data_IF_741169479065
#
_entry.id   IF_741169479065
#
_cell.length_a   1.000
_cell.length_b   1.000
_cell.length_c   1.000
_cell.angle_alpha   90.00
_cell.angle_beta   90.00
_cell.angle_gamma   90.00
#
_symmetry.space_group_name_H-M   'P 1'
#
loop_
_entity.id
_entity.type
_entity.pdbx_description
1 polymer ?
#
# COMPACT_ATOMS: atom_id res chain seq x y z
N UNK A 1 -19.18 -9.58 4.02
CA UNK A 1 -19.10 -8.92 3.86
C UNK A 1 -17.81 -9.19 2.81
N UNK A 2 -17.91 -8.95 1.93
CA UNK A 2 -16.87 -9.10 0.22
C UNK A 2 -16.26 -7.73 0.51
N UNK A 3 -14.37 -7.81 0.60
CA UNK A 3 -14.14 -6.44 0.52
C UNK A 3 -12.60 -6.68 -0.84
N UNK A 4 -12.35 -6.10 -1.30
CA UNK A 4 -11.39 -6.56 -2.33
C UNK A 4 -10.68 -4.99 -1.59
N UNK A 5 -9.27 -5.18 -1.07
CA UNK A 5 -8.33 -4.46 -0.78
C UNK A 5 -7.18 -3.91 -1.62
N UNK A 6 -6.80 -4.47 -2.54
CA UNK A 6 -5.56 -4.67 -3.40
C UNK A 6 -5.65 -4.12 -5.00
N UNK A 7 -6.40 -3.10 -5.37
CA UNK A 7 -6.67 -3.50 -6.92
C UNK A 7 -6.35 -1.98 -7.25
N UNK A 8 -5.05 -1.77 -7.98
CA UNK A 8 -4.53 -1.11 -9.32
C UNK A 8 -5.42 -0.82 -10.10
N UNK A 9 -5.56 0.17 -10.60
CA UNK A 9 -6.32 1.04 -11.85
C UNK A 9 -5.08 1.31 -12.72
N UNK A 10 -5.53 1.70 -13.97
CA UNK A 10 -4.37 2.22 -15.32
C UNK A 10 -3.80 3.56 -14.92
N UNK A 11 -3.92 4.28 -13.71
CA UNK A 11 -3.70 5.18 -13.08
C UNK A 11 -2.15 5.01 -12.41
N UNK A 12 -1.52 3.78 -12.39
CA UNK A 12 -0.43 2.70 -11.96
C UNK A 12 0.21 2.92 -13.15
N UNK A 13 0.96 3.79 -13.81
CA UNK A 13 1.61 3.62 -14.81
C UNK A 13 2.88 2.45 -14.95
N UNK A 14 2.50 1.68 -16.03
CA UNK A 14 3.64 0.53 -16.17
C UNK A 14 3.03 -0.48 -15.06
N UNK A 15 2.40 -0.57 -14.56
CA UNK A 15 2.12 -1.55 -13.74
C UNK A 15 0.44 -2.32 -13.88
N UNK A 16 -0.41 -1.12 -14.04
CA UNK A 16 -1.73 -1.83 -14.52
C UNK A 16 -2.29 -1.41 -15.69
N UNK A 17 -2.87 -2.00 -16.50
CA UNK A 17 -4.08 -1.69 -17.55
C UNK A 17 -5.25 -2.20 -17.02
N UNK A 18 -5.82 -2.06 -16.15
CA UNK A 18 -7.42 -2.44 -15.33
C UNK A 18 -7.87 -0.56 -15.06
N UNK A 19 -9.09 -0.17 -16.18
CA UNK A 19 -9.47 0.99 -16.43
C UNK A 19 -10.59 0.98 -15.16
N UNK A 20 -11.23 1.85 -14.50
CA UNK A 20 -11.63 2.30 -13.00
C UNK A 20 -12.70 1.45 -13.45
N UNK A 21 -13.84 2.23 -14.45
CA UNK A 21 -14.80 1.25 -15.31
C UNK A 21 -15.16 -0.04 -15.45
N UNK A 22 -13.72 -0.80 -15.62
CA UNK A 22 -14.01 -2.62 -15.48
C UNK A 22 -13.74 -2.85 -14.27
N UNK A 23 -13.17 -2.24 -13.27
CA UNK A 23 -12.62 -2.40 -11.58
C UNK A 23 -14.40 -2.60 -10.95
N UNK A 24 -14.60 -1.62 -11.44
CA UNK A 24 -16.07 -2.16 -11.25
C UNK A 24 -16.92 -2.62 -11.43
N UNK A 25 -17.03 -2.78 -12.74
CA UNK A 25 -18.33 -3.68 -13.36
C UNK A 25 -17.71 -4.71 -12.90
N UNK A 26 -16.54 -5.42 -12.73
CA UNK A 26 -16.03 -6.57 -12.19
C UNK A 26 -16.11 -6.86 -10.45
N UNK A 27 -16.02 -6.23 -9.90
CA UNK A 27 -16.53 -5.68 -8.39
C UNK A 27 -17.96 -6.49 -8.17
N UNK A 28 -18.88 -5.74 -8.92
CA UNK A 28 -20.61 -6.28 -9.10
C UNK A 28 -20.69 -7.68 -9.42
N UNK A 29 -20.04 -8.15 -10.60
CA UNK A 29 -19.52 -9.62 -11.26
C UNK A 29 -19.19 -10.69 -9.97
N UNK A 30 -18.56 -9.88 -9.39
CA UNK A 30 -17.81 -10.88 -8.42
C UNK A 30 -18.90 -10.49 -6.83
N UNK A 31 -19.92 -9.66 -6.79
CA UNK A 31 -20.43 -9.55 -5.35
C UNK A 31 -20.26 -8.82 -4.46
N UNK A 32 -18.79 -8.03 -4.87
CA UNK A 32 -18.25 -7.32 -3.56
C UNK A 32 -19.20 -5.92 -3.60
N UNK A 33 -19.58 -5.81 -2.07
CA UNK A 33 -19.70 -4.66 -1.18
C UNK A 33 -19.05 -3.61 -0.99
N UNK A 34 -17.87 -3.68 -1.36
CA UNK A 34 -16.57 -2.62 -0.90
C UNK A 34 -15.60 -2.98 -1.50
N UNK A 35 -15.14 -1.94 -1.80
CA UNK A 35 -13.59 -2.22 -2.89
C UNK A 35 -12.09 -0.50 -2.61
N UNK A 36 -11.70 -1.10 -2.86
CA UNK A 36 -10.02 -0.04 -2.55
C UNK A 36 -9.66 -0.27 -4.09
N UNK A 37 -8.92 0.93 -3.99
CA UNK A 37 -8.26 1.51 -4.77
C UNK A 37 -6.77 1.96 -4.94
N UNK A 38 -5.97 1.22 -4.63
CA UNK A 38 -4.75 1.79 -4.00
C UNK A 38 -3.58 1.67 -5.01
N UNK A 39 -3.71 3.04 -5.87
CA UNK A 39 -2.90 3.12 -7.09
C UNK A 39 -0.79 3.57 -6.42
N UNK A 40 -0.05 2.78 -7.19
CA UNK A 40 1.56 3.40 -7.17
C UNK A 40 1.53 4.85 -7.01
N UNK A 41 2.10 5.72 -6.05
CA UNK A 41 2.34 6.75 -5.75
C UNK A 41 1.58 8.13 -6.62
N UNK A 42 0.36 7.47 -6.71
CA UNK A 42 -0.78 8.72 -7.02
C UNK A 42 -1.86 8.25 -6.42
N UNK A 43 -2.99 9.62 -6.47
CA UNK A 43 -4.38 9.13 -5.25
C UNK A 43 -5.09 10.05 -6.86
N UNK A 44 -4.28 10.17 -8.19
CA UNK A 44 -5.30 11.16 -9.19
C UNK A 44 -6.38 10.62 -10.22
N UNK A 45 -6.73 9.23 -9.27
CA UNK A 45 -7.39 7.82 -9.87
C UNK A 45 -8.92 7.97 -8.82
N UNK A 46 -8.58 8.59 -7.78
CA UNK A 46 -9.58 8.56 -6.58
C UNK A 46 -10.86 9.34 -6.89
N UNK A 47 -10.76 10.39 -7.26
CA UNK A 47 -12.36 11.27 -7.81
C UNK A 47 -13.24 10.32 -8.68
N UNK A 48 -12.79 9.73 -9.39
CA UNK A 48 -13.40 9.36 -10.81
C UNK A 48 -13.91 8.02 -10.41
N UNK A 49 -12.79 7.15 -9.17
CA UNK A 49 -13.21 5.95 -8.63
C UNK A 49 -14.10 5.75 -7.93
N UNK A 50 -14.56 6.65 -7.31
CA UNK A 50 -15.50 7.20 -5.91
C UNK A 50 -16.86 7.49 -6.34
N UNK A 51 -16.87 8.26 -7.66
CA UNK A 51 -18.13 8.54 -8.60
C UNK A 51 -18.79 7.43 -8.76
N UNK A 52 -18.00 6.14 -9.69
CA UNK A 52 -18.84 5.75 -10.66
C UNK A 52 -18.94 4.26 -9.41
N UNK A 53 -18.05 4.00 -8.47
CA UNK A 53 -17.79 3.09 -7.73
C UNK A 53 -19.50 3.22 -6.74
N UNK A 54 -19.65 4.88 -6.08
CA UNK A 54 -21.03 5.05 -5.05
C UNK A 54 -22.13 5.29 -6.55
N UNK A 55 -21.70 5.47 -7.88
CA UNK A 55 -22.91 5.01 -8.98
C UNK A 55 -23.56 3.61 -8.84
N UNK A 56 -22.34 2.51 -8.93
CA UNK A 56 -22.59 1.44 -8.82
C UNK A 56 -23.24 0.51 -7.79
N UNK A 57 -23.35 1.73 -6.32
CA UNK A 57 -24.42 1.15 -4.85
C UNK A 57 -22.69 0.31 -4.48
N UNK A 58 -21.60 0.55 -4.40
CA UNK A 58 -20.23 -0.52 -3.92
C UNK A 58 -19.73 0.73 -3.36
N UNK A 59 -19.50 1.11 -1.98
CA UNK A 59 -18.26 1.53 -1.09
C UNK A 59 -17.18 1.39 -1.51
N UNK A 60 -16.95 2.67 -1.77
CA UNK A 60 -15.18 2.69 -2.56
C UNK A 60 -14.51 3.11 -0.91
N UNK A 61 -13.11 2.71 -1.13
CA UNK A 61 -12.06 2.38 -0.17
C UNK A 61 -10.78 3.04 -0.80
N UNK A 62 -10.18 4.33 -0.94
CA UNK A 62 -9.37 5.34 -1.28
C UNK A 62 -8.40 4.55 -0.42
N UNK A 63 -7.23 4.70 -1.22
CA UNK A 63 -6.38 3.99 -1.01
C UNK A 63 -4.71 4.43 -1.92
N UNK A 64 -3.60 4.56 -1.36
CA UNK A 64 -2.35 4.37 -2.43
C UNK A 64 -1.17 3.59 -2.03
N UNK A 65 -0.55 3.32 -3.04
CA UNK A 65 0.55 1.74 -2.79
C UNK A 65 1.79 2.72 -2.53
N UNK A 66 2.85 3.20 -1.58
CA UNK A 66 4.01 3.87 -1.82
C UNK A 66 5.13 2.72 -1.75
N UNK A 67 5.75 3.67 -2.61
CA UNK A 67 7.07 2.89 -3.16
C UNK A 67 8.60 3.78 -1.68
N UNK A 68 8.35 2.71 -1.05
CA UNK A 68 9.78 2.82 -0.01
C UNK A 68 10.91 2.48 -0.33
N UNK A 69 12.23 3.20 0.10
CA UNK A 69 13.26 2.89 0.26
C UNK A 69 14.24 2.72 2.12
N UNK A 70 15.15 2.21 1.77
CA UNK A 70 15.96 2.83 3.37
C UNK A 70 16.26 3.83 3.37
N UNK A 71 17.19 4.22 2.68
CA UNK A 71 17.19 6.22 2.19
C UNK A 71 16.92 6.65 1.05
N UNK A 72 15.67 7.46 1.22
CA UNK A 72 15.00 8.47 -0.05
C UNK A 72 16.48 9.07 -0.34
N UNK A 73 17.24 9.86 0.21
CA UNK A 73 18.33 10.70 0.17
C UNK A 73 19.63 10.10 -0.55
N UNK A 74 19.73 8.56 -0.52
CA UNK A 74 20.79 8.05 -1.11
C UNK A 74 20.32 8.00 -2.60
N UNK A 75 21.29 8.16 -3.73
CA UNK A 75 21.04 8.20 -4.75
C UNK A 75 20.97 6.58 -5.57
N UNK A 76 20.78 6.03 -4.62
CA UNK A 76 21.06 4.41 -5.15
C UNK A 76 19.48 3.60 -6.04
N UNK A 77 20.20 3.00 -6.49
CA UNK A 77 18.86 2.19 -7.44
C UNK A 77 18.41 1.55 -6.56
N UNK A 78 16.80 1.21 -6.97
CA UNK A 78 15.78 0.78 -6.06
C UNK A 78 16.34 -1.12 -5.33
N UNK A 79 16.92 -1.44 -6.24
CA UNK A 79 17.82 -3.05 -5.39
C UNK A 79 18.75 -2.74 -4.69
N UNK A 80 19.43 -1.51 -4.77
CA UNK A 80 20.57 -1.17 -4.19
C UNK A 80 19.90 -0.88 -2.75
N UNK A 81 19.06 -0.01 -2.31
CA UNK A 81 18.02 0.58 -1.45
C UNK A 81 16.87 0.18 -0.90
N UNK A 82 17.33 -1.67 -1.10
CA UNK A 82 16.05 -2.29 -0.43
C UNK A 82 14.46 -2.14 -0.77
N UNK A 83 14.34 -1.41 -2.13
CA UNK A 83 13.14 -0.75 -2.11
C UNK A 83 11.83 -1.92 -1.79
N UNK A 84 10.52 -1.40 -1.51
CA UNK A 84 9.35 -2.36 -0.79
C UNK A 84 7.98 -1.49 -0.67
N UNK A 85 6.97 -2.03 -1.03
CA UNK A 85 5.95 -1.23 -0.89
C UNK A 85 4.90 -1.67 0.28
N UNK A 86 4.24 -0.02 1.09
CA UNK A 86 3.34 -0.58 1.70
C UNK A 86 1.99 0.27 1.02
N UNK A 87 0.82 -0.32 1.55
CA UNK A 87 -0.34 0.62 1.39
C UNK A 87 -1.08 1.26 2.31
N UNK A 88 -1.21 2.36 2.10
CA UNK A 88 -2.00 3.10 2.59
C UNK A 88 -3.38 3.69 2.87
N UNK A 89 -4.11 3.66 3.99
CA UNK A 89 -5.80 3.88 3.53
C UNK A 89 -6.02 4.86 4.49
N UNK A 90 -6.74 6.07 3.78
CA UNK A 90 -7.14 7.35 4.85
C UNK A 90 -8.34 6.88 5.88
N UNK A 91 -8.37 7.23 7.14
CA UNK A 91 -9.15 7.27 8.19
C UNK A 91 -10.58 8.26 7.83
N UNK A 92 -9.79 9.15 7.64
CA UNK A 92 -10.75 10.49 7.41
C UNK A 92 -9.84 11.57 6.11
N UNK A 93 -10.31 12.78 6.25
CA UNK A 93 -9.67 13.56 5.22
C UNK A 93 -8.80 14.41 5.84
N UNK A 94 -8.26 13.75 7.04
CA UNK A 94 -6.67 14.71 8.34
C UNK A 94 -5.90 13.21 7.32
N UNK A 95 -6.32 11.84 7.39
CA UNK A 95 -5.32 10.77 7.20
C UNK A 95 -5.11 11.31 5.43
N UNK A 96 -6.27 11.65 4.69
CA UNK A 96 -5.68 11.98 3.13
C UNK A 96 -4.70 13.04 2.88
N UNK A 97 -4.99 14.13 3.86
CA UNK A 97 -3.88 15.09 3.87
C UNK A 97 -2.40 14.50 3.83
N UNK A 98 -2.21 13.68 5.40
CA UNK A 98 -0.88 12.80 5.46
C UNK A 98 -0.80 12.39 4.05
N UNK A 99 -1.26 11.40 3.22
CA UNK A 99 -1.07 10.95 2.10
C UNK A 99 -0.67 12.27 0.81
N UNK A 100 -1.29 13.28 0.80
CA UNK A 100 -1.07 14.52 -0.15
C UNK A 100 0.52 14.77 0.35
N UNK A 101 0.33 15.03 1.60
CA UNK A 101 1.93 15.63 2.03
C UNK A 101 3.10 14.45 1.75
N UNK A 102 3.24 13.29 2.11
CA UNK A 102 4.00 12.40 1.69
C UNK A 102 4.36 11.91 0.41
N UNK A 103 3.08 12.30 -0.59
CA UNK A 103 3.31 12.13 -1.95
C UNK A 103 4.33 13.38 -2.67
N UNK A 104 3.86 14.55 -2.07
CA UNK A 104 4.63 15.65 -2.23
C UNK A 104 6.22 15.85 -1.93
N UNK A 105 6.20 15.08 -0.65
CA UNK A 105 7.60 14.78 -0.10
C UNK A 105 8.16 14.40 -1.02
N UNK A 106 7.63 13.00 -1.54
CA UNK A 106 8.24 11.87 -2.49
C UNK A 106 8.84 12.57 -3.72
N UNK A 107 8.82 13.29 -4.20
CA UNK A 107 9.10 14.47 -5.54
C UNK A 107 10.08 15.84 -5.03
N UNK A 108 10.71 15.98 -3.35
CA UNK A 108 11.68 16.84 -3.50
C UNK A 108 12.87 16.12 -3.67
N UNK A 109 13.97 17.25 -4.03
CA UNK A 109 15.50 16.69 -5.08
C UNK A 109 16.01 15.79 -3.69
N UNK A 110 15.56 15.69 -2.32
CA UNK A 110 16.38 14.65 -1.64
C UNK A 110 15.35 13.40 -1.83
N UNK A 111 13.91 13.31 -2.13
CA UNK A 111 13.51 11.85 -2.04
C UNK A 111 13.27 11.34 -3.57
N UNK A 112 13.52 12.18 -4.61
CA UNK A 112 13.18 11.23 -6.03
C UNK A 112 14.67 11.30 -6.82
N UNK A 113 14.68 10.20 -7.27
CA UNK A 113 15.86 9.54 -8.04
C UNK A 113 15.12 8.22 -8.75
N UNK A 114 15.09 8.39 -10.26
CA UNK A 114 14.35 7.83 -11.04
C UNK A 114 12.73 7.57 -11.22
N UNK A 115 12.34 7.58 -10.05
CA UNK A 115 11.35 7.63 -9.14
C UNK A 115 10.94 8.09 -7.90
N UNK A 116 9.43 8.67 -7.74
CA UNK A 116 9.12 8.87 -6.25
C UNK A 116 9.38 8.15 -5.45
N UNK A 117 9.93 8.06 -4.53
CA UNK A 117 10.06 7.57 -2.96
C UNK A 117 10.19 7.92 -1.56
N UNK A 118 9.79 7.43 -0.77
CA UNK A 118 10.01 7.64 0.80
C UNK A 118 10.54 6.96 1.49
N UNK A 119 10.81 7.09 2.86
CA UNK A 119 11.93 6.35 3.42
C UNK A 119 10.75 5.60 4.66
N UNK A 120 10.71 4.83 5.21
CA UNK A 120 10.19 4.77 6.92
C UNK A 120 9.17 5.26 7.33
N UNK A 121 10.37 6.24 7.94
CA UNK A 121 10.12 7.70 8.54
C UNK A 121 8.94 8.13 8.07
N UNK A 122 8.82 8.84 6.86
CA UNK A 122 7.94 9.35 6.44
C UNK A 122 6.55 8.44 6.66
N UNK A 123 6.32 7.29 6.52
CA UNK A 123 5.45 7.01 6.93
C UNK A 123 4.54 6.87 8.25
N UNK A 124 5.47 6.68 9.36
CA UNK A 124 5.65 6.89 10.62
C UNK A 124 5.21 7.93 11.52
N UNK A 125 5.45 9.27 10.28
CA UNK A 125 4.84 10.82 10.61
C UNK A 125 3.06 10.72 10.16
N UNK A 126 2.89 9.60 9.79
CA UNK A 126 1.47 10.18 9.02
C UNK A 126 0.44 9.76 10.43
N UNK A 127 -0.68 10.54 10.65
CA UNK A 127 -1.64 10.20 11.21
C UNK A 127 -2.90 10.07 10.82
N UNK A 128 -4.31 9.01 11.02
CA UNK A 128 -5.45 8.38 11.28
C UNK A 128 -5.48 7.91 9.17
N UNK A 129 -4.66 7.15 9.17
CA UNK A 129 -4.41 6.04 8.47
C UNK A 129 -4.63 4.69 9.04
N UNK A 130 -4.47 3.70 8.08
CA UNK A 130 -4.35 2.19 8.19
C UNK A 130 -3.57 1.81 6.84
N UNK A 131 -2.45 1.65 7.49
CA UNK A 131 -1.17 1.24 6.76
C UNK A 131 -1.18 -1.05 6.66
N UNK A 132 -0.82 -1.33 5.38
CA UNK A 132 -0.85 -2.42 5.23
C UNK A 132 1.11 -3.11 5.01
N UNK A 133 1.35 -3.75 4.81
CA UNK A 133 2.52 -4.54 4.71
C UNK A 133 2.82 -4.58 3.10
N UNK A 134 1.65 -4.38 2.07
CA UNK A 134 1.84 -4.38 0.80
C UNK A 134 1.80 -6.06 0.43
N UNK A 135 1.69 -5.86 -1.05
CA UNK A 135 1.03 -7.30 -1.34
C UNK A 135 2.12 -8.02 -2.37
N UNK A 136 2.78 -7.73 -3.99
CA UNK A 136 4.05 -8.22 -4.54
C UNK A 136 5.12 -7.67 -4.24
N UNK A 137 5.19 -6.35 -3.74
CA UNK A 137 6.42 -6.05 -3.45
C UNK A 137 6.40 -5.96 -2.17
N UNK A 138 5.53 -6.57 -1.61
CA UNK A 138 5.22 -5.97 -0.11
C UNK A 138 6.93 -5.60 0.87
N UNK A 139 6.36 -4.89 2.33
CA UNK A 139 7.38 -5.01 3.10
C UNK A 139 8.51 -6.32 3.59
N UNK A 140 7.53 -7.70 3.21
CA UNK A 140 8.28 -8.79 3.82
C UNK A 140 9.55 -9.55 2.56
N UNK A 141 9.50 -8.53 1.81
CA UNK A 141 10.87 -8.78 0.65
C UNK A 141 12.18 -8.33 1.61
N UNK A 142 11.89 -7.13 2.13
CA UNK A 142 12.88 -6.39 2.79
C UNK A 142 13.88 -7.22 4.05
N UNK A 143 14.86 -7.41 3.76
CA UNK A 143 15.94 -7.92 5.06
C UNK A 143 15.51 -7.63 6.57
N UNK A 144 15.55 -6.45 6.99
CA UNK A 144 14.62 -6.02 8.39
C UNK A 144 12.87 -6.05 7.92
N UNK A 145 12.63 -6.42 7.27
CA UNK A 145 11.06 -6.70 7.61
C UNK A 145 10.52 -7.00 8.85
N UNK A 146 10.90 -7.60 9.87
CA UNK A 146 10.31 -8.12 10.89
C UNK A 146 10.82 -6.56 11.99
N UNK A 147 11.75 -5.81 11.85
CA UNK A 147 12.29 -4.83 12.82
C UNK A 147 11.70 -3.64 11.92
N UNK A 148 11.09 -3.41 10.74
CA UNK A 148 10.06 -2.00 10.45
C UNK A 148 8.49 -2.81 10.24
N UNK A 149 8.36 -3.98 10.63
CA UNK A 149 6.78 -4.10 10.94
C UNK A 149 6.77 -3.94 12.58
N UNK A 150 7.43 -4.06 13.55
CA UNK A 150 7.82 -3.84 15.00
C UNK A 150 7.34 -2.18 14.55
N UNK A 151 8.47 -1.75 14.50
CA UNK A 151 7.67 -0.27 14.47
C UNK A 151 6.45 0.03 13.79
N UNK A 152 5.61 -0.48 12.97
CA UNK A 152 4.79 -0.09 12.15
C UNK A 152 3.71 -0.61 13.23
N UNK A 153 4.01 -1.53 13.76
CA UNK A 153 2.47 -2.18 14.67
C UNK A 153 2.64 -0.90 15.90
N UNK A 154 4.12 -0.26 16.92
CA UNK A 154 4.33 -0.05 18.03
C UNK A 154 3.62 1.54 17.37
N UNK A 155 3.72 1.89 16.15
CA UNK A 155 3.55 3.33 15.70
C UNK A 155 1.83 3.31 15.38
N UNK A 156 1.18 2.57 14.79
CA UNK A 156 -0.13 2.28 14.30
C UNK A 156 -1.17 1.22 15.18
N UNK A 157 -0.58 0.53 15.85
CA UNK A 157 -1.68 -0.50 16.63
C UNK A 157 -2.33 -1.32 15.71
N UNK A 158 -3.67 -1.17 15.82
CA UNK A 158 -4.80 -1.94 15.05
C UNK A 158 -4.58 -1.94 13.50
N UNK A 159 -4.44 -0.31 13.72
CA UNK A 159 -4.18 0.46 12.01
C UNK A 159 -3.67 -0.17 11.60
N UNK A 160 -2.36 -0.79 11.88
CA UNK A 160 -1.37 -1.70 10.92
C UNK A 160 -1.62 -3.11 10.88
N UNK A 161 -2.01 -3.77 9.48
CA UNK A 161 -2.21 -5.13 8.93
C UNK A 161 -1.08 -5.37 8.00
N UNK A 162 -1.08 -7.08 8.36
CA UNK A 162 0.19 -7.86 7.61
C UNK A 162 -1.04 -8.35 6.30
N UNK A 163 -0.60 -8.32 5.24
CA UNK A 163 -1.21 -8.82 3.89
C UNK A 163 -0.13 -10.23 3.46
N UNK A 164 -0.91 -10.95 3.25
CA UNK A 164 -0.43 -12.05 2.55
C UNK A 164 -0.79 -12.54 0.94
N UNK A 165 0.11 -12.50 0.28
CA UNK A 165 -0.19 -12.54 -0.85
C UNK A 165 -0.16 -14.11 -1.74
N UNK A 166 -1.96 -14.24 -2.05
CA UNK A 166 -2.12 -15.54 -2.69
C UNK A 166 -1.96 -16.17 -3.69
N UNK A 167 -0.26 -15.99 -3.90
CA UNK A 167 0.56 -16.87 -5.01
C UNK A 167 0.60 -17.66 -4.66
N UNK A 168 0.61 -18.93 -5.87
CA UNK A 168 0.81 -20.08 -5.86
C UNK A 168 2.69 -20.23 -6.62
N UNK A 169 3.51 -19.93 -5.82
CA UNK A 169 5.00 -20.03 -5.56
C UNK A 169 5.88 -20.00 -4.30
N UNK A 170 7.03 -20.70 -5.05
CA UNK A 170 7.85 -21.17 -3.81
C UNK A 170 8.48 -20.07 -2.84
N UNK A 171 8.63 -18.87 -3.76
CA UNK A 171 8.94 -17.36 -3.18
C UNK A 171 7.89 -17.09 -2.29
N UNK A 172 6.64 -17.04 -2.85
CA UNK A 172 5.49 -16.38 -1.94
C UNK A 172 5.32 -17.05 -0.73
N UNK A 173 5.14 -18.54 -0.91
CA UNK A 173 5.59 -19.21 0.40
C UNK A 173 5.87 -18.78 1.42
N UNK A 174 7.51 -18.47 0.83
CA UNK A 174 8.46 -18.51 1.57
C UNK A 174 8.34 -17.09 2.48
N UNK A 175 7.98 -16.05 2.05
CA UNK A 175 7.55 -14.63 2.17
C UNK A 175 6.55 -14.63 3.21
N UNK A 176 5.20 -15.38 2.74
CA UNK A 176 3.90 -15.45 4.03
C UNK A 176 4.35 -16.15 5.15
N UNK A 177 5.32 -17.31 4.69
CA UNK A 177 5.59 -17.88 6.37
C UNK A 177 6.48 -16.79 7.03
N UNK A 178 7.18 -16.13 6.51
CA UNK A 178 7.99 -15.27 7.44
C UNK A 178 7.12 -14.30 7.96
N UNK A 179 5.92 -13.85 7.10
CA UNK A 179 5.36 -12.92 7.98
C UNK A 179 3.92 -13.76 8.60
N UNK A 180 4.01 -14.53 9.21
CA UNK A 180 3.16 -15.14 9.68
C UNK A 180 4.12 -15.52 10.91
N UNK A 181 5.13 -15.91 10.82
CA UNK A 181 6.31 -16.33 11.84
C UNK A 181 6.00 -14.92 12.89
N UNK A 182 6.46 -14.22 12.22
CA UNK A 182 6.37 -13.18 12.93
C UNK A 182 5.25 -12.82 13.73
N UNK A 183 4.28 -12.75 13.26
CA UNK A 183 2.65 -12.49 13.85
C UNK A 183 2.59 -13.27 14.68
N UNK A 184 2.70 -14.73 14.75
CA UNK A 184 3.07 -15.42 15.92
C UNK A 184 3.83 -14.60 17.62
N UNK A 185 5.18 -14.22 16.85
CA UNK A 185 6.02 -13.65 18.14
C UNK A 185 5.69 -12.38 18.38
N UNK A 186 4.59 -11.96 17.76
CA UNK A 186 4.10 -10.58 18.51
C UNK A 186 2.67 -10.78 19.30
N UNK A 187 2.07 -12.08 18.88
CA UNK A 187 0.93 -12.73 19.96
C UNK A 187 1.31 -13.49 21.16
N UNK A 188 2.85 -13.61 21.58
CA UNK A 188 3.32 -13.87 22.40
C UNK A 188 3.35 -12.93 23.57
N UNK A 189 3.46 -11.89 23.30
CA UNK A 189 4.27 -11.00 24.56
C UNK A 189 2.72 -10.13 25.05
#
# INVERSE_FOLDING_TARGET
LQVALSVRSDFSLGESSFQIGKIIDKAKECGYTHIAVADLMTVSGIPTFTEKAKKAGITPIAGVTLHLVDKPTDKLKDKENNAYRLKVYPKSNKGMQAIFAALTKSLDADHFYYNARLGIEDVLEMDDVVVTSGDVRSLWHHPSAESISSKLMDRFGSDYMVEFAAIDTPLFDRINQRAFDWMLSVEEV
#
